data_IF_087876799805
#
_entry.id   IF_087876799805
#
_cell.length_a   1.000
_cell.length_b   1.000
_cell.length_c   1.000
_cell.angle_alpha   90.00
_cell.angle_beta   90.00
_cell.angle_gamma   90.00
#
_symmetry.space_group_name_H-M   'P 1'
#
loop_
_entity.id
_entity.type
_entity.pdbx_description
1 polymer ?
#
# COMPACT_ATOMS: atom_id res chain seq x y z
N UNK A 1 1.74 2.88 -2.00
CA UNK A 1 1.18 2.94 -1.31
C UNK A 1 1.27 3.40 0.34
N UNK A 2 0.81 3.91 1.03
CA UNK A 2 1.37 4.61 2.22
C UNK A 2 2.19 3.74 3.67
N UNK A 3 3.29 4.61 3.79
CA UNK A 3 4.00 3.36 4.85
C UNK A 3 4.39 4.72 5.89
N UNK A 4 4.19 4.02 7.17
CA UNK A 4 4.83 4.77 8.14
C UNK A 4 6.32 4.43 8.42
N UNK A 5 7.25 5.40 8.68
CA UNK A 5 8.88 5.19 8.61
C UNK A 5 9.00 6.27 9.66
N UNK A 6 10.02 6.04 10.66
CA UNK A 6 10.61 7.05 10.84
C UNK A 6 11.46 8.31 10.68
N UNK A 7 10.80 9.37 10.87
CA UNK A 7 11.42 10.71 10.04
C UNK A 7 12.72 10.68 9.97
N UNK A 8 13.42 11.35 9.35
CA UNK A 8 14.70 11.43 8.59
C UNK A 8 15.21 13.10 8.56
N UNK A 9 16.29 13.59 8.98
CA UNK A 9 16.61 14.90 8.77
C UNK A 9 16.17 15.42 6.67
N UNK A 10 16.16 14.89 5.79
CA UNK A 10 15.67 15.33 4.66
C UNK A 10 13.94 15.28 4.36
N UNK A 11 13.41 15.21 5.71
CA UNK A 11 11.70 14.71 5.45
C UNK A 11 11.20 16.37 6.57
N UNK A 12 9.83 16.54 5.89
CA UNK A 12 9.04 17.64 6.63
C UNK A 12 9.01 17.50 8.35
N UNK A 13 8.76 18.62 8.83
CA UNK A 13 8.68 18.57 10.27
C UNK A 13 7.99 17.42 11.29
N UNK A 14 7.86 16.96 11.61
CA UNK A 14 6.65 15.55 12.11
C UNK A 14 7.13 15.50 13.75
N UNK A 15 6.16 16.08 14.72
CA UNK A 15 6.51 16.12 15.96
C UNK A 15 6.20 14.62 16.83
N UNK A 16 5.92 14.06 16.12
CA UNK A 16 6.16 13.09 16.75
C UNK A 16 6.84 11.46 16.06
N UNK A 17 7.81 12.39 15.38
CA UNK A 17 8.71 11.28 15.35
C UNK A 17 8.51 10.44 14.03
N UNK A 18 7.81 10.20 13.18
CA UNK A 18 6.80 9.28 12.12
C UNK A 18 6.56 10.44 10.72
N UNK A 19 7.00 9.28 9.76
CA UNK A 19 6.04 10.12 8.69
C UNK A 19 5.58 9.41 8.17
N UNK A 20 4.55 9.94 7.02
CA UNK A 20 3.83 8.93 5.71
C UNK A 20 4.14 9.06 4.49
N UNK A 21 4.96 8.09 4.55
CA UNK A 21 5.99 7.81 2.90
C UNK A 21 5.02 7.25 2.06
N UNK A 22 5.35 8.18 0.91
CA UNK A 22 4.48 7.16 -0.31
C UNK A 22 5.63 5.95 -0.90
N UNK A 23 5.09 4.77 -0.79
CA UNK A 23 5.87 3.52 -1.10
C UNK A 23 5.81 3.43 -2.71
N UNK A 24 6.88 3.34 -3.64
CA UNK A 24 6.53 2.65 -5.06
C UNK A 24 6.05 1.28 -5.04
N UNK A 25 4.49 0.53 -5.33
CA UNK A 25 4.35 -0.38 -5.63
C UNK A 25 5.19 -1.13 -7.27
N UNK A 26 4.32 -0.10 -8.26
CA UNK A 26 4.95 -0.45 -9.56
C UNK A 26 4.90 0.84 -10.63
N UNK A 27 5.77 1.09 -11.77
CA UNK A 27 6.23 1.94 -12.35
C UNK A 27 5.15 1.88 -13.50
N UNK A 28 4.95 3.01 -13.99
CA UNK A 28 4.57 3.29 -15.28
C UNK A 28 5.96 2.67 -16.61
N UNK A 29 5.49 2.37 -17.62
CA UNK A 29 6.33 1.48 -18.64
C UNK A 29 7.02 0.09 -17.64
N UNK A 30 6.76 -0.11 -16.38
CA UNK A 30 7.03 -1.74 -16.51
C UNK A 30 6.86 -2.76 -16.59
N UNK A 31 7.75 -3.89 -17.56
CA UNK A 31 6.88 -4.83 -18.77
C UNK A 31 5.98 -5.87 -17.64
N UNK A 32 4.55 -5.19 -17.67
CA UNK A 32 3.47 -6.11 -16.73
C UNK A 32 3.30 -7.21 -17.62
N UNK A 33 3.58 -8.55 -17.12
CA UNK A 33 3.07 -9.68 -17.96
C UNK A 33 1.64 -9.87 -17.01
N UNK A 34 0.71 -10.77 -17.99
CA UNK A 34 -0.59 -10.92 -17.42
C UNK A 34 -0.32 -11.94 -15.91
N UNK A 35 -1.05 -11.16 -15.38
CA UNK A 35 -1.15 -12.12 -13.95
C UNK A 35 0.35 -11.34 -12.96
N UNK A 36 1.11 -10.06 -13.49
CA UNK A 36 2.02 -9.87 -12.89
C UNK A 36 1.75 -9.35 -11.34
N UNK A 37 2.39 -9.85 -10.07
CA UNK A 37 2.57 -9.12 -8.73
C UNK A 37 3.54 -8.89 -8.46
N UNK A 38 2.88 -7.83 -7.69
CA UNK A 38 3.82 -6.86 -6.53
C UNK A 38 3.51 -7.56 -5.07
N UNK A 39 4.48 -7.79 -4.56
CA UNK A 39 4.13 -8.28 -3.34
C UNK A 39 5.10 -7.66 -2.21
N UNK A 40 4.52 -7.34 -1.62
CA UNK A 40 5.42 -6.51 0.27
C UNK A 40 4.76 -7.07 1.49
N UNK A 41 5.63 -7.03 2.14
CA UNK A 41 5.78 -7.36 3.56
C UNK A 41 5.80 -6.62 4.54
N UNK A 42 4.36 -5.96 4.94
CA UNK A 42 4.50 -5.00 6.66
C UNK A 42 4.35 -5.53 7.85
N UNK A 43 4.50 -4.85 8.69
CA UNK A 43 4.02 -5.25 10.18
C UNK A 43 3.61 -3.96 10.69
N UNK A 44 2.78 -4.70 11.41
CA UNK A 44 2.26 -3.49 12.80
C UNK A 44 3.12 -2.67 12.86
N UNK A 45 2.91 -1.61 12.98
CA UNK A 45 3.45 -0.38 13.57
C UNK A 45 4.09 -0.10 15.04
N UNK A 46 2.91 -0.49 15.66
CA UNK A 46 2.85 -0.86 17.35
C UNK A 46 2.19 -1.76 17.79
N UNK A 47 2.59 -2.62 18.84
CA UNK A 47 1.76 -3.45 19.78
C UNK A 47 0.00 -3.32 19.99
N UNK A 48 0.04 -1.93 19.98
CA UNK A 48 -1.40 -1.44 20.29
C UNK A 48 -2.15 -1.64 19.45
N UNK A 49 -1.65 -1.19 17.81
CA UNK A 49 -2.45 -1.00 16.61
C UNK A 49 -3.47 -1.84 16.29
N UNK A 50 -4.59 -1.45 15.92
CA UNK A 50 -6.06 -2.51 15.36
C UNK A 50 -6.18 -2.80 14.33
N UNK A 51 -5.68 -1.41 13.37
CA UNK A 51 -5.48 -1.04 11.95
C UNK A 51 -4.31 -0.62 11.21
N UNK A 52 -4.17 -1.08 10.21
CA UNK A 52 -3.86 -1.33 9.44
C UNK A 52 -4.56 -0.35 8.04
N UNK A 53 -3.68 0.58 7.48
CA UNK A 53 -3.97 0.73 6.24
C UNK A 53 -2.88 0.38 5.14
N UNK A 54 -3.06 0.18 3.60
CA UNK A 54 -2.73 0.48 2.07
C UNK A 54 -3.17 0.76 1.24
N UNK A 55 -3.45 2.28 2.04
CA UNK A 55 -3.96 2.85 0.51
C UNK A 55 -3.25 2.99 -0.23
N UNK A 56 -4.26 2.50 -1.44
CA UNK A 56 -3.20 2.82 -3.05
C UNK A 56 -3.55 3.65 -3.81
N UNK A 57 -2.53 4.80 -3.90
CA UNK A 57 -2.32 5.84 -5.00
C UNK A 57 -1.66 6.17 -6.23
N UNK A 58 -1.87 6.73 -7.35
CA UNK A 58 -0.75 6.61 -8.07
C UNK A 58 -0.41 8.32 -8.94
N UNK A 59 0.98 8.45 -9.09
CA UNK A 59 1.16 9.73 -9.69
C UNK A 59 2.14 9.76 -10.73
N UNK A 60 2.11 10.65 -11.54
CA UNK A 60 2.96 10.73 -12.84
C UNK A 60 4.37 11.20 -12.60
N UNK A 61 4.51 11.59 -11.42
CA UNK A 61 5.69 12.37 -10.67
C UNK A 61 6.60 11.66 -10.08
N UNK A 62 7.98 11.33 -11.14
CA UNK A 62 9.42 10.21 -10.81
C UNK A 62 9.52 10.37 -9.44
N UNK A 63 9.27 11.29 -8.32
CA UNK A 63 9.96 11.76 -7.28
C UNK A 63 8.87 11.93 -6.70
N UNK A 64 7.63 11.34 -6.48
CA UNK A 64 6.73 11.72 -5.11
C UNK A 64 7.60 10.96 -3.95
N UNK A 65 7.75 11.84 -3.00
CA UNK A 65 7.79 11.34 -1.73
C UNK A 65 7.05 10.62 -0.34
N UNK A 66 6.14 11.66 -0.85
CA UNK A 66 4.26 11.46 0.09
C UNK A 66 3.52 11.39 -0.18
N UNK A 67 2.62 10.67 0.45
CA UNK A 67 1.04 10.61 -0.33
C UNK A 67 -0.04 12.12 -0.21
N UNK A 68 0.66 12.79 0.23
CA UNK A 68 0.19 14.18 -0.13
C UNK A 68 0.87 15.58 -0.71
N UNK A 69 2.01 14.65 -1.63
CA UNK A 69 2.39 15.53 -2.58
C UNK A 69 1.79 16.12 -3.49
N UNK A 70 1.80 16.64 -4.29
CA UNK A 70 0.68 17.56 -4.92
C UNK A 70 0.89 16.33 -6.26
N UNK A 71 -0.06 16.08 -6.88
CA UNK A 71 -0.27 15.53 -8.07
C UNK A 71 -0.13 13.73 -7.68
N UNK A 72 0.10 13.48 -6.69
CA UNK A 72 -0.09 12.25 -5.53
C UNK A 72 -1.90 12.22 -5.56
N UNK A 73 -2.49 11.12 -6.26
CA UNK A 73 -4.19 11.05 -6.01
C UNK A 73 -4.53 9.41 -5.12
N UNK A 74 -5.37 9.68 -4.40
CA UNK A 74 -5.87 8.40 -3.75
C UNK A 74 -6.84 7.83 -4.76
N UNK A 75 -6.24 6.34 -5.08
CA UNK A 75 -7.07 5.87 -6.08
C UNK A 75 -8.14 5.02 -5.22
N UNK A 76 -7.80 4.12 -3.99
CA UNK A 76 -8.39 3.58 -2.96
C UNK A 76 -7.77 3.36 -1.77
N UNK A 77 -9.04 3.50 -0.70
CA UNK A 77 -8.29 3.05 0.67
C UNK A 77 -9.17 1.95 1.20
N UNK A 78 -7.56 1.11 1.40
CA UNK A 78 -7.34 -0.01 2.17
C UNK A 78 -7.19 -0.39 3.84
N UNK A 79 -7.85 -0.53 4.47
CA UNK A 79 -7.81 -1.13 5.81
C UNK A 79 -8.29 -2.24 6.02
N UNK A 80 -7.03 -2.52 6.83
CA UNK A 80 -7.40 -4.13 7.69
C UNK A 80 -7.38 -3.97 9.05
N UNK A 81 -8.01 -4.65 9.73
CA UNK A 81 -8.04 -4.93 11.62
C UNK A 81 -7.37 -5.80 11.55
N UNK A 82 -7.04 -5.78 12.73
CA UNK A 82 -5.50 -6.17 13.27
C UNK A 82 -6.18 -7.50 14.27
N UNK A 83 -6.00 -8.50 14.08
CA UNK A 83 -6.55 -9.23 15.36
C UNK A 83 -6.02 -8.86 17.35
N UNK A 84 -7.30 -8.61 17.86
CA UNK A 84 -7.06 -8.32 19.63
C UNK A 84 -5.98 -8.79 20.22
N UNK A 85 -5.64 -9.96 20.18
CA UNK A 85 -5.11 -10.97 21.14
C UNK A 85 -3.86 -11.71 20.45
N UNK A 86 -3.53 -11.18 19.40
CA UNK A 86 -2.49 -12.06 18.85
C UNK A 86 -1.38 -11.27 19.08
N UNK A 87 -0.36 -11.40 19.13
CA UNK A 87 0.73 -11.14 19.71
C UNK A 87 1.51 -10.44 18.02
N UNK A 88 1.58 -9.19 18.01
CA UNK A 88 1.70 -8.56 16.64
C UNK A 88 2.93 -8.05 16.52
N UNK A 89 3.71 -8.42 17.32
CA UNK A 89 5.06 -8.52 17.38
C UNK A 89 5.80 -10.34 15.87
N UNK A 90 5.01 -11.03 16.16
CA UNK A 90 5.08 -12.08 14.67
C UNK A 90 4.41 -11.76 13.50
N UNK A 91 2.92 -11.22 13.80
CA UNK A 91 2.25 -10.33 12.44
C UNK A 91 2.86 -9.67 11.89
N UNK A 92 3.16 -10.29 10.33
CA UNK A 92 3.15 -10.47 9.05
C UNK A 92 2.00 -10.06 8.39
N UNK A 93 1.40 -8.82 7.24
CA UNK A 93 0.94 -8.69 6.60
C UNK A 93 1.21 -9.03 5.07
N UNK A 94 1.51 -9.71 4.11
CA UNK A 94 1.56 -9.96 3.21
C UNK A 94 0.61 -9.04 2.09
N UNK A 95 1.12 -8.03 1.29
CA UNK A 95 0.43 -7.21 1.06
C UNK A 95 0.63 -7.73 -0.66
N UNK A 96 -0.07 -8.05 -1.65
CA UNK A 96 -0.28 -8.54 -3.11
C UNK A 96 -0.94 -7.65 -3.66
N UNK A 97 -0.72 -6.77 -4.86
CA UNK A 97 -1.08 -6.29 -6.17
C UNK A 97 -1.09 -7.00 -7.50
N UNK A 98 -2.00 -7.17 -7.61
CA UNK A 98 -1.95 -8.23 -8.88
C UNK A 98 -2.78 -7.35 -10.00
N UNK A 99 -1.50 -7.62 -11.10
CA UNK A 99 -2.17 -6.68 -12.10
C UNK A 99 -2.72 -8.38 -13.24
N UNK A 100 -4.28 -7.96 -13.58
CA UNK A 100 -4.71 -8.83 -14.64
C UNK A 100 -4.76 -8.01 -16.34
N UNK A 101 -5.01 -8.07 -16.87
CA UNK A 101 -5.40 -7.42 -18.43
C UNK A 101 -6.37 -6.19 -18.06
N UNK A 102 -7.34 -6.54 -17.58
CA UNK A 102 -8.38 -5.33 -17.38
C UNK A 102 -8.63 -5.14 -16.07
N UNK A 103 -7.91 -5.32 -14.89
CA UNK A 103 -8.24 -5.10 -13.82
C UNK A 103 -6.99 -4.99 -12.77
N UNK A 104 -7.08 -4.51 -11.55
CA UNK A 104 -5.91 -4.82 -10.41
C UNK A 104 -6.90 -4.90 -9.36
N UNK A 105 -6.10 -6.10 -8.73
CA UNK A 105 -6.56 -6.49 -7.69
C UNK A 105 -5.57 -6.75 -6.35
N UNK A 106 -6.23 -5.98 -5.45
CA UNK A 106 -5.20 -5.86 -3.99
C UNK A 106 -5.85 -6.63 -2.91
N UNK A 107 -4.73 -7.70 -2.47
CA UNK A 107 -5.04 -8.42 -1.23
C UNK A 107 -4.09 -8.49 -0.27
N UNK A 108 -4.61 -8.34 1.30
CA UNK A 108 -4.06 -8.87 2.22
C UNK A 108 -4.21 -9.72 3.17
N UNK A 109 -2.98 -10.69 3.82
CA UNK A 109 -3.25 -12.10 4.10
C UNK A 109 -1.97 -11.85 5.10
N UNK A 110 -2.81 -12.52 6.06
CA UNK A 110 -1.64 -12.82 7.68
C UNK A 110 -0.76 -14.07 7.33
N UNK A 111 0.43 -13.59 7.57
CA UNK A 111 1.45 -14.48 6.70
C UNK A 111 1.39 -15.57 7.65
N UNK A 112 0.78 -15.72 8.67
CA UNK A 112 1.13 -16.64 9.69
C UNK A 112 -0.22 -17.73 9.51
N UNK A 113 -0.97 -17.00 9.64
CA UNK A 113 -2.63 -17.47 9.76
C UNK A 113 -2.98 -18.50 8.56
N UNK A 114 -2.47 -17.54 7.24
CA UNK A 114 -2.74 -17.56 6.12
C UNK A 114 -4.11 -16.89 5.74
N UNK A 115 -5.32 -16.69 6.55
CA UNK A 115 -6.05 -15.77 7.25
C UNK A 115 -6.10 -14.58 6.11
N UNK A 116 -7.10 -14.23 4.90
CA UNK A 116 -7.18 -13.53 4.12
C UNK A 116 -7.85 -12.37 4.76
N UNK A 117 -6.79 -11.14 5.47
CA UNK A 117 -7.81 -10.24 6.13
C UNK A 117 -8.46 -8.86 4.99
N UNK A 118 -7.93 -9.15 3.80
CA UNK A 118 -8.51 -7.99 2.73
C UNK A 118 -8.49 -8.71 1.29
N UNK A 119 -9.70 -8.31 0.94
CA UNK A 119 -9.49 -8.14 -0.50
C UNK A 119 -10.63 -7.28 -1.02
N UNK A 120 -10.11 -6.81 -2.11
CA UNK A 120 -10.38 -5.09 -2.83
C UNK A 120 -11.33 -5.64 -3.92
N UNK A 121 -12.65 -5.28 -3.97
CA UNK A 121 -12.86 -5.66 -5.31
C UNK A 121 -11.74 -4.57 -6.87
N UNK A 122 -12.17 -5.47 -7.96
CA UNK A 122 -11.45 -4.90 -8.98
C UNK A 122 -11.71 -3.39 -9.36
N UNK A 123 -10.34 -3.06 -9.50
CA UNK A 123 -9.92 -2.06 -9.78
C UNK A 123 -9.37 -1.37 -11.48
N UNK A 124 -10.52 -0.89 -12.10
CA UNK A 124 -10.11 -0.78 -13.48
C UNK A 124 -8.91 -0.45 -13.96
N UNK A 125 -8.03 -1.36 -14.52
CA UNK A 125 -7.06 -1.20 -15.05
C UNK A 125 -6.99 0.21 -15.99
N UNK A 126 -7.90 0.32 -17.14
CA UNK A 126 -8.35 1.60 -17.60
C UNK A 126 -8.44 2.58 -16.61
N UNK A 127 -9.34 2.77 -16.01
CA UNK A 127 -9.57 4.16 -15.00
C UNK A 127 -8.44 4.74 -14.14
N UNK A 128 -7.46 3.31 -13.63
CA UNK A 128 -6.37 3.54 -13.59
C UNK A 128 -5.16 4.74 -13.92
N UNK A 129 -5.56 4.21 -15.53
CA UNK A 129 -4.30 4.49 -16.96
C UNK A 129 -5.37 5.34 -17.63
N UNK A 130 -6.42 5.90 -17.49
CA UNK A 130 -7.00 6.61 -18.30
C UNK A 130 -7.40 8.47 -17.45
N UNK A 131 -7.17 8.59 -16.79
CA UNK A 131 -6.68 9.65 -16.36
C UNK A 131 -5.30 9.64 -16.78
N UNK A 132 -5.00 9.60 -18.04
CA UNK A 132 -3.53 9.17 -18.72
C UNK A 132 -3.64 9.63 -20.41
N UNK A 133 -4.86 10.00 -21.18
CA UNK A 133 -4.92 11.03 -22.14
C UNK A 133 -5.07 12.60 -22.09
#
# INVERSE_FOLDING_TARGET
TDVVRRWQPSDPFSPNGYVLAFETLAKLGDSVTENYKVIRKFQPFSLLQRKMSFNLYATKKVNAKYCHDDGVTLLRACVIELPENENLDDVTIVFTLTFGAVEIIATAVNQNTGEKTFEGDDLDSESVFAEDL
#
